data_IF_392605439985
#
_entry.id   IF_392605439985
#
_cell.length_a   1.000
_cell.length_b   1.000
_cell.length_c   1.000
_cell.angle_alpha   90.00
_cell.angle_beta   90.00
_cell.angle_gamma   90.00
#
_symmetry.space_group_name_H-M   'P 1'
#
loop_
_entity.id
_entity.type
_entity.pdbx_description
1 polymer ?
#
# COMPACT_ATOMS: atom_id res chain seq x y z
N UNK A 1 41.17 21.76 -17.62
CA UNK A 1 40.21 20.07 -17.62
C UNK A 1 39.26 20.74 -16.34
N UNK A 2 38.19 21.44 -16.40
CA UNK A 2 37.39 21.15 -17.00
C UNK A 2 36.76 19.88 -17.05
N UNK A 3 35.12 19.82 -16.25
CA UNK A 3 34.41 18.33 -16.73
C UNK A 3 34.43 17.73 -15.74
N UNK A 4 34.26 18.14 -14.21
CA UNK A 4 32.96 17.26 -13.50
C UNK A 4 31.99 17.55 -13.83
N UNK A 5 31.44 16.25 -14.59
CA UNK A 5 30.05 16.27 -15.09
C UNK A 5 29.07 16.18 -14.41
N UNK A 6 28.25 17.60 -14.07
CA UNK A 6 26.96 17.43 -13.79
C UNK A 6 25.80 16.69 -14.99
N UNK A 7 25.74 15.40 -14.78
CA UNK A 7 24.67 14.34 -15.23
C UNK A 7 23.77 14.54 -14.26
N UNK A 8 22.93 15.88 -14.66
CA UNK A 8 21.26 15.66 -14.23
C UNK A 8 20.67 14.43 -13.52
N UNK A 9 20.84 14.65 -11.95
CA UNK A 9 19.74 13.65 -11.23
C UNK A 9 18.45 14.68 -11.41
N UNK A 10 17.54 14.27 -12.07
CA UNK A 10 16.07 14.33 -12.54
C UNK A 10 15.49 14.72 -11.24
N UNK A 11 15.59 15.95 -11.20
CA UNK A 11 14.59 16.82 -9.83
C UNK A 11 13.23 16.06 -9.59
N UNK A 12 12.95 15.06 -8.74
CA UNK A 12 11.62 14.26 -8.67
C UNK A 12 10.57 15.56 -7.65
N UNK A 13 11.38 16.35 -7.50
CA UNK A 13 10.23 16.99 -6.37
C UNK A 13 9.09 17.71 -7.14
N UNK A 14 8.63 18.12 -8.44
CA UNK A 14 7.17 18.16 -8.47
C UNK A 14 6.70 16.42 -8.45
N UNK A 15 7.03 15.72 -8.85
CA UNK A 15 6.51 14.47 -9.18
C UNK A 15 5.98 14.05 -7.55
N UNK A 16 7.04 13.79 -6.59
CA UNK A 16 6.78 13.69 -5.28
C UNK A 16 5.59 14.72 -4.24
N UNK A 17 5.55 15.63 -4.52
CA UNK A 17 4.14 16.71 -4.12
C UNK A 17 2.95 16.50 -4.72
N UNK A 18 3.31 15.79 -6.28
CA UNK A 18 1.77 15.47 -6.77
C UNK A 18 1.27 14.00 -6.21
N UNK A 19 2.08 13.00 -5.66
CA UNK A 19 2.01 12.00 -5.34
C UNK A 19 1.83 12.01 -3.46
N UNK A 20 2.03 12.83 -3.35
CA UNK A 20 1.99 13.34 -1.71
C UNK A 20 0.61 13.96 -1.56
N UNK A 21 0.34 14.93 -2.52
CA UNK A 21 -1.04 15.46 -2.42
C UNK A 21 -1.95 14.20 -2.98
N UNK A 22 -2.21 13.65 -4.14
CA UNK A 22 -2.96 12.23 -4.23
C UNK A 22 -3.19 11.32 -2.76
N UNK A 23 -2.22 11.36 -1.89
CA UNK A 23 -1.81 10.76 -1.24
C UNK A 23 -2.98 11.08 0.13
N UNK A 24 -2.65 12.22 0.25
CA UNK A 24 -3.54 13.38 1.14
C UNK A 24 -4.83 13.06 0.78
N UNK A 25 -5.19 13.39 -0.17
CA UNK A 25 -6.72 13.20 -1.07
C UNK A 25 -7.54 11.79 -0.44
N UNK A 26 -6.27 10.81 -0.72
CA UNK A 26 -7.00 9.66 -0.92
C UNK A 26 -7.71 9.12 0.62
N UNK A 27 -6.34 9.82 1.75
CA UNK A 27 -6.56 9.11 2.72
C UNK A 27 -7.68 10.15 3.49
N UNK A 28 -8.00 11.44 3.21
CA UNK A 28 -8.61 12.20 3.42
C UNK A 28 -10.44 11.51 3.30
N UNK A 29 -10.39 11.37 2.00
CA UNK A 29 -11.41 10.03 1.10
C UNK A 29 -11.80 8.77 1.73
N UNK A 30 -10.77 8.32 2.72
CA UNK A 30 -10.97 6.95 3.46
C UNK A 30 -11.42 7.22 5.20
N UNK A 31 -10.57 8.08 5.37
CA UNK A 31 -11.02 8.94 6.91
C UNK A 31 -12.71 9.46 6.53
N UNK A 32 -12.56 10.13 5.53
CA UNK A 32 -14.63 10.72 5.35
C UNK A 32 -15.33 9.29 5.29
N UNK A 33 -15.06 8.48 4.36
CA UNK A 33 -16.05 7.03 4.34
C UNK A 33 -15.93 6.68 5.74
N UNK A 34 -14.83 6.15 6.64
CA UNK A 34 -15.02 5.82 7.93
C UNK A 34 -15.68 6.53 8.72
N UNK A 35 -15.41 8.35 8.86
CA UNK A 35 -16.69 9.12 9.48
C UNK A 35 -18.06 8.53 8.92
N UNK A 36 -18.51 8.52 7.92
CA UNK A 36 -19.44 8.30 7.31
C UNK A 36 -20.44 7.28 7.32
N UNK A 37 -19.08 6.47 7.75
CA UNK A 37 -20.11 4.55 8.47
C UNK A 37 -20.40 4.84 9.83
N UNK A 38 -19.58 5.48 10.84
CA UNK A 38 -19.79 6.05 11.91
C UNK A 38 -21.21 6.92 12.26
N UNK A 39 -21.21 7.97 11.44
CA UNK A 39 -22.72 8.92 11.48
C UNK A 39 -23.75 8.28 10.76
N UNK A 40 -23.56 7.51 9.91
CA UNK A 40 -24.79 6.54 9.38
C UNK A 40 -25.06 4.97 10.59
N UNK A 41 -24.24 4.72 11.18
CA UNK A 41 -24.85 3.61 11.99
C UNK A 41 -25.34 4.18 13.01
N UNK A 42 -24.84 5.80 13.25
CA UNK A 42 -25.77 6.19 14.70
C UNK A 42 -26.66 6.86 14.37
N UNK A 43 -27.44 7.49 12.44
CA UNK A 43 -28.49 8.00 12.20
C UNK A 43 -29.63 6.90 12.21
N UNK A 44 -29.08 5.61 11.59
CA UNK A 44 -30.28 5.02 11.94
C UNK A 44 -30.61 3.85 13.62
N UNK A 45 -29.52 4.06 13.77
CA UNK A 45 -29.84 3.94 15.64
C UNK A 45 -30.74 4.99 15.92
N UNK A 46 -30.92 5.88 15.28
CA UNK A 46 -31.82 7.14 16.29
C UNK A 46 -33.07 7.21 15.63
N UNK A 47 -33.15 7.15 14.23
CA UNK A 47 -34.47 6.54 13.34
C UNK A 47 -35.18 5.87 13.71
N UNK A 48 -35.12 4.40 14.42
CA UNK A 48 -35.06 3.45 14.38
C UNK A 48 -36.14 3.17 15.92
N UNK A 49 -35.78 4.58 16.61
CA UNK A 49 -36.38 4.19 18.23
C UNK A 49 -36.12 3.58 18.88
N UNK A 50 -34.74 2.75 18.83
CA UNK A 50 -34.12 1.69 20.00
C UNK A 50 -33.81 2.90 20.74
N UNK A 51 -34.90 2.55 21.96
CA UNK A 51 -34.50 2.92 23.24
C UNK A 51 -33.44 2.01 23.68
N UNK A 52 -32.69 2.11 24.62
CA UNK A 52 -31.47 0.88 25.16
C UNK A 52 -32.03 -0.17 25.72
N UNK A 53 -31.87 -1.34 25.26
CA UNK A 53 -32.00 -2.72 25.68
C UNK A 53 -30.77 -3.78 24.78
N UNK A 54 -30.35 -2.70 24.01
CA UNK A 54 -28.89 -3.64 23.04
C UNK A 54 -27.67 -2.80 23.35
N UNK A 55 -27.05 -2.37 24.99
CA UNK A 55 -25.90 -1.97 25.05
C UNK A 55 -24.74 -2.43 24.20
N UNK A 56 -24.55 -4.00 24.32
CA UNK A 56 -23.67 -4.97 24.23
C UNK A 56 -23.37 -4.93 22.42
N UNK A 57 -24.41 -4.71 21.86
CA UNK A 57 -24.38 -5.13 20.17
C UNK A 57 -23.47 -3.46 20.10
N UNK A 58 -23.97 -2.24 19.95
CA UNK A 58 -23.54 -1.06 19.42
C UNK A 58 -22.12 -0.69 20.17
N UNK A 59 -21.72 -1.24 21.20
CA UNK A 59 -20.55 -0.91 21.88
C UNK A 59 -19.74 -1.98 21.47
N UNK A 60 -19.96 -3.25 21.22
CA UNK A 60 -19.48 -3.90 20.08
C UNK A 60 -19.07 -3.63 18.57
N UNK A 61 -19.91 -3.48 18.06
CA UNK A 61 -19.55 -2.27 17.06
C UNK A 61 -18.18 -1.04 16.79
N UNK A 62 -18.97 -0.24 17.72
CA UNK A 62 -17.91 0.61 18.18
C UNK A 62 -16.03 0.27 18.45
N UNK A 63 -16.23 -0.80 19.37
CA UNK A 63 -15.04 -1.24 19.79
C UNK A 63 -14.60 -1.87 18.44
N UNK A 64 -15.20 -2.84 17.72
CA UNK A 64 -14.89 -3.46 16.38
C UNK A 64 -14.57 -1.97 14.97
N UNK A 65 -14.91 -1.63 15.13
CA UNK A 65 -14.52 0.19 14.24
C UNK A 65 -13.56 0.72 14.57
N UNK A 66 -13.22 0.71 16.24
CA UNK A 66 -12.06 1.00 16.86
C UNK A 66 -10.54 0.29 16.45
N UNK A 67 -10.90 -1.40 16.92
CA UNK A 67 -9.89 -1.61 16.26
C UNK A 67 -9.64 -2.24 14.56
N UNK A 68 -10.74 -1.92 13.96
CA UNK A 68 -10.26 -2.03 12.56
C UNK A 68 -9.30 -0.95 12.45
N UNK A 69 -9.62 0.46 12.17
CA UNK A 69 -8.92 1.60 12.45
C UNK A 69 -7.64 1.39 12.80
N UNK A 70 -7.11 0.93 14.42
CA UNK A 70 -5.76 0.62 14.43
C UNK A 70 -5.04 -0.43 13.66
N UNK A 71 -5.92 -1.34 13.55
CA UNK A 71 -5.33 -2.50 12.09
C UNK A 71 -5.28 -1.35 11.28
N UNK A 72 -5.62 -0.83 10.43
CA UNK A 72 -5.66 -0.22 9.18
C UNK A 72 -4.21 0.38 9.42
N UNK A 73 -4.17 1.53 10.17
CA UNK A 73 -2.99 2.47 10.54
C UNK A 73 -2.06 1.48 10.68
N UNK A 74 -1.62 0.72 11.81
CA UNK A 74 -0.70 -0.03 12.07
C UNK A 74 -0.01 -0.94 10.93
N UNK A 75 -1.06 -0.92 9.71
CA UNK A 75 -1.14 -1.96 8.30
C UNK A 75 -0.41 -1.03 7.35
N UNK A 76 -0.74 -0.35 7.65
CA UNK A 76 -0.35 1.01 6.40
C UNK A 76 1.46 1.48 6.57
N UNK A 77 1.46 1.82 7.99
CA UNK A 77 3.03 2.69 8.81
C UNK A 77 3.72 1.70 8.09
N UNK A 78 3.36 0.19 8.60
CA UNK A 78 4.57 -1.13 8.57
C UNK A 78 4.87 -1.09 6.70
N UNK A 79 3.70 -1.37 5.97
CA UNK A 79 3.86 -1.83 4.58
C UNK A 79 4.68 -0.46 3.66
N UNK A 80 4.19 0.63 3.85
CA UNK A 80 4.66 1.68 3.80
C UNK A 80 6.51 1.84 3.89
N UNK A 81 6.92 1.49 5.37
CA UNK A 81 8.32 1.35 5.22
C UNK A 81 9.10 0.39 4.64
N UNK A 82 8.07 -0.67 4.61
CA UNK A 82 8.81 -2.29 3.95
C UNK A 82 9.15 -1.86 2.00
N UNK A 83 8.12 -1.27 1.72
CA UNK A 83 8.29 -0.99 0.06
C UNK A 83 9.08 -0.21 0.01
N UNK A 84 9.28 0.94 0.84
CA UNK A 84 10.26 2.25 0.81
C UNK A 84 11.87 1.68 0.96
N UNK A 85 12.14 0.59 1.77
CA UNK A 85 12.88 -0.15 1.99
C UNK A 85 13.31 -0.83 1.14
N UNK A 86 12.73 -1.85 0.67
CA UNK A 86 12.64 -2.78 -0.35
C UNK A 86 13.28 -1.85 -2.16
N UNK A 87 12.80 -0.78 -2.20
CA UNK A 87 13.02 -0.07 -3.34
C UNK A 87 14.29 0.47 -3.37
N UNK A 88 14.42 0.91 -1.95
CA UNK A 88 15.99 1.54 -1.37
C UNK A 88 17.22 0.33 -1.94
N UNK A 89 16.84 -0.84 -1.42
CA UNK A 89 17.93 -1.78 -1.45
C UNK A 89 18.06 -2.63 -2.97
N UNK A 90 16.90 -2.28 -3.77
CA UNK A 90 17.02 -2.71 -5.48
C UNK A 90 17.41 -1.27 -5.94
N UNK A 91 17.45 0.01 -5.44
CA UNK A 91 18.37 0.93 -5.89
C UNK A 91 19.68 0.60 -6.05
N UNK A 92 19.86 0.53 -4.28
CA UNK A 92 21.62 0.12 -3.98
C UNK A 92 22.11 -0.70 -4.73
N UNK A 93 21.85 -2.10 -4.91
CA UNK A 93 22.14 -3.40 -5.31
C UNK A 93 21.29 -3.66 -7.00
N UNK A 94 21.63 -2.86 -8.05
CA UNK A 94 21.49 -3.14 -9.31
C UNK A 94 21.82 -4.25 -9.41
N UNK A 95 22.55 -5.31 -9.10
CA UNK A 95 22.91 -6.14 -9.89
C UNK A 95 21.86 -8.01 -8.83
N UNK A 96 21.61 -7.01 -8.19
CA UNK A 96 20.41 -7.73 -7.92
C UNK A 96 19.25 -7.36 -8.18
N UNK A 97 18.76 -6.46 -8.87
CA UNK A 97 17.57 -5.90 -9.90
C UNK A 97 17.45 -6.08 -11.19
N UNK A 98 18.85 -6.34 -11.35
CA UNK A 98 18.89 -7.04 -12.73
C UNK A 98 18.66 -8.59 -12.72
N UNK A 99 18.55 -8.85 -11.56
CA UNK A 99 17.96 -10.79 -11.68
C UNK A 99 16.70 -10.89 -11.41
N UNK A 100 16.01 -9.49 -10.44
CA UNK A 100 14.52 -9.89 -10.24
C UNK A 100 13.66 -9.07 -11.75
N UNK A 101 14.43 -8.71 -12.78
CA UNK A 101 13.49 -7.77 -13.85
C UNK A 101 13.38 -9.28 -14.64
N UNK A 102 14.67 -10.24 -15.14
CA UNK A 102 13.86 -11.21 -16.13
C UNK A 102 12.94 -12.21 -15.60
N UNK A 103 12.87 -12.25 -14.49
CA UNK A 103 12.21 -13.33 -13.58
C UNK A 103 10.81 -12.64 -13.84
N UNK A 104 10.36 -11.48 -13.73
CA UNK A 104 8.68 -10.65 -14.10
C UNK A 104 8.81 -10.64 -15.52
N UNK A 105 9.83 -10.68 -16.40
CA UNK A 105 9.25 -10.28 -18.13
C UNK A 105 9.31 -12.25 -18.25
N UNK A 106 9.46 -13.16 -17.37
CA UNK A 106 9.60 -14.93 -18.56
C UNK A 106 8.00 -14.92 -17.72
N UNK A 107 7.23 -14.38 -16.68
CA UNK A 107 6.03 -14.83 -15.89
C UNK A 107 4.93 -14.04 -16.48
N UNK A 108 5.38 -12.32 -16.44
CA UNK A 108 4.22 -11.35 -16.93
C UNK A 108 4.80 -10.79 -18.32
N UNK A 109 5.61 -11.43 -18.86
CA UNK A 109 5.93 -10.89 -20.16
C UNK A 109 6.26 -9.13 -20.17
N UNK A 110 6.97 -8.89 -21.40
CA UNK A 110 7.84 -7.71 -21.63
C UNK A 110 6.89 -6.43 -21.38
N UNK A 111 5.76 -6.62 -21.42
CA UNK A 111 4.96 -5.38 -21.46
C UNK A 111 4.73 -5.49 -19.71
N UNK A 112 5.01 -4.07 -18.51
CA UNK A 112 4.56 -4.29 -17.64
C UNK A 112 2.70 -3.54 -17.67
N UNK A 113 2.67 -3.06 -18.54
CA UNK A 113 0.96 -2.52 -18.53
C UNK A 113 -0.18 -4.00 -18.39
N UNK A 114 0.32 -5.24 -18.74
CA UNK A 114 -0.25 -5.85 -19.08
C UNK A 114 -0.68 -6.97 -17.45
N UNK A 115 0.75 -6.88 -17.08
CA UNK A 115 0.43 -7.51 -15.86
C UNK A 115 -0.51 -7.33 -14.69
N UNK A 116 -1.01 -6.17 -14.44
CA UNK A 116 -2.29 -5.98 -13.73
C UNK A 116 -3.55 -7.16 -14.08
N UNK A 117 -3.51 -6.89 -15.45
CA UNK A 117 -4.92 -7.76 -16.07
C UNK A 117 -4.47 -9.22 -15.76
N UNK A 118 -3.20 -10.06 -15.98
CA UNK A 118 -2.52 -11.22 -15.94
C UNK A 118 -2.98 -11.25 -14.47
N UNK A 119 -2.86 -10.78 -13.66
CA UNK A 119 -2.33 -11.11 -12.10
C UNK A 119 -4.00 -10.76 -11.69
N UNK A 120 -5.38 -10.26 -12.13
CA UNK A 120 -6.84 -10.14 -11.99
C UNK A 120 -7.15 -11.61 -11.91
N UNK A 121 -6.63 -12.43 -13.46
CA UNK A 121 -7.20 -13.10 -14.33
C UNK A 121 -6.62 -14.59 -13.49
N UNK A 122 -5.45 -14.55 -12.84
CA UNK A 122 -4.61 -15.33 -12.87
C UNK A 122 -3.62 -15.22 -11.27
N UNK A 123 -3.92 -15.07 -10.23
CA UNK A 123 -2.90 -14.75 -9.20
C UNK A 123 -2.11 -15.66 -8.17
N UNK A 124 -2.17 -17.07 -9.19
CA UNK A 124 -0.66 -17.73 -9.04
C UNK A 124 0.09 -17.53 -9.36
N UNK A 125 0.05 -16.39 -10.70
CA UNK A 125 1.42 -16.40 -11.29
C UNK A 125 2.07 -15.59 -10.13
N UNK A 126 1.70 -15.08 -8.69
CA UNK A 126 2.90 -14.67 -8.19
C UNK A 126 3.46 -15.66 -7.44
N UNK A 127 2.84 -17.22 -7.33
CA UNK A 127 3.86 -18.01 -6.74
C UNK A 127 5.11 -18.18 -7.74
N UNK A 128 5.07 -17.71 -8.60
CA UNK A 128 6.32 -17.87 -9.72
C UNK A 128 7.22 -17.07 -9.55
N UNK A 129 7.13 -15.97 -8.44
CA UNK A 129 8.34 -15.23 -8.30
C UNK A 129 9.57 -15.40 -7.54
N UNK A 130 9.60 -16.85 -6.95
CA UNK A 130 10.69 -17.23 -6.19
C UNK A 130 11.90 -15.74 -5.51
N UNK A 131 12.31 -15.72 -6.38
CA UNK A 131 13.53 -14.59 -6.70
C UNK A 131 13.04 -13.18 -5.67
N UNK A 132 12.17 -12.98 -6.55
CA UNK A 132 11.50 -11.69 -6.05
C UNK A 132 10.46 -11.56 -4.24
N UNK A 133 10.08 -13.02 -4.48
CA UNK A 133 9.77 -13.65 -3.04
C UNK A 133 11.40 -13.79 -1.72
N UNK A 134 11.99 -14.04 -2.57
CA UNK A 134 13.33 -13.92 -1.67
C UNK A 134 13.74 -12.76 -1.12
N UNK A 135 13.98 -11.48 -2.32
CA UNK A 135 14.64 -10.67 -1.99
C UNK A 135 13.15 -9.60 -0.87
N UNK A 136 12.18 -9.97 -1.07
CA UNK A 136 11.00 -9.30 -0.10
C UNK A 136 11.34 -9.99 1.31
N UNK A 137 11.69 -11.11 1.27
CA UNK A 137 12.23 -11.67 2.69
C UNK A 137 13.19 -11.42 3.46
N UNK A 138 13.82 -11.19 2.61
CA UNK A 138 15.51 -10.34 2.81
C UNK A 138 15.43 -8.72 3.23
N UNK A 139 14.60 -7.99 2.87
CA UNK A 139 13.89 -6.88 3.35
C UNK A 139 13.49 -6.76 4.53
N UNK A 140 12.42 -7.31 4.50
CA UNK A 140 11.49 -7.85 5.73
C UNK A 140 12.43 -8.19 7.25
N UNK A 141 13.68 -9.12 6.70
CA UNK A 141 14.77 -8.83 7.71
C UNK A 141 15.47 -8.10 8.13
N UNK A 142 15.76 -6.83 7.09
CA UNK A 142 16.72 -5.75 7.31
C UNK A 142 15.93 -4.60 7.89
N UNK A 143 14.77 -4.48 8.09
CA UNK A 143 14.09 -3.50 8.78
C UNK A 143 13.37 -3.61 10.44
#
# INVERSE_FOLDING_TARGET
MSAFNKASVPSFAPVGKALAGLGLIAYGSFVYRLFRVRTLVRSVAEKHGIQSPQHHRLHFLDVLIAQLKVFMLAGYDTIAATLTFAYHLLYSHPDILAKVRPEHSVVFGHDPSLARGLIAQSPQLLHQLPYTTAVLKETILNI
#
